data_IF_296201791408
#
_entry.id   IF_296201791408
#
_cell.length_a   1.000
_cell.length_b   1.000
_cell.length_c   1.000
_cell.angle_alpha   90.00
_cell.angle_beta   90.00
_cell.angle_gamma   90.00
#
_symmetry.space_group_name_H-M   'P 1'
#
loop_
_entity.id
_entity.type
_entity.pdbx_description
1 polymer ?
#
# COMPACT_ATOMS: atom_id res chain seq x y z
N UNK A 1 -16.73 -36.62 -78.32
CA UNK A 1 -18.11 -36.01 -79.11
C UNK A 1 -18.89 -35.79 -77.36
N UNK A 2 -18.86 -34.16 -77.51
CA UNK A 2 -19.46 -33.48 -76.23
C UNK A 2 -20.75 -33.41 -76.33
N UNK A 3 -21.63 -33.64 -77.91
CA UNK A 3 -22.63 -32.81 -78.31
C UNK A 3 -23.77 -34.12 -77.96
N UNK A 4 -24.89 -34.03 -77.31
CA UNK A 4 -25.93 -34.68 -76.96
C UNK A 4 -26.73 -35.44 -78.48
N UNK A 5 -26.97 -34.99 -79.47
CA UNK A 5 -26.81 -35.05 -80.85
C UNK A 5 -26.12 -35.49 -81.54
N UNK A 6 -25.73 -36.47 -82.02
CA UNK A 6 -25.24 -36.62 -83.77
C UNK A 6 -24.93 -35.20 -84.55
N UNK A 7 -24.52 -34.18 -84.46
CA UNK A 7 -24.44 -33.23 -85.64
C UNK A 7 -25.04 -33.84 -87.09
N UNK A 8 -24.60 -34.81 -87.24
CA UNK A 8 -24.63 -34.88 -88.68
C UNK A 8 -26.61 -35.87 -88.99
N UNK A 9 -26.98 -36.98 -88.10
CA UNK A 9 -28.00 -37.60 -88.32
C UNK A 9 -29.41 -37.72 -86.86
N UNK A 10 -28.85 -36.56 -86.08
CA UNK A 10 -29.39 -36.21 -85.07
C UNK A 10 -29.74 -37.14 -83.97
N UNK A 11 -29.10 -38.64 -83.82
CA UNK A 11 -29.29 -39.52 -82.82
C UNK A 11 -28.98 -38.88 -81.77
N UNK A 12 -29.57 -39.34 -80.53
CA UNK A 12 -29.31 -39.06 -79.16
C UNK A 12 -27.77 -39.60 -78.89
N UNK A 13 -26.58 -39.35 -78.25
CA UNK A 13 -25.79 -39.85 -77.98
C UNK A 13 -25.97 -40.54 -76.52
N UNK A 14 -26.50 -41.65 -75.99
CA UNK A 14 -26.21 -41.78 -74.67
C UNK A 14 -24.94 -41.19 -73.76
N UNK A 15 -24.28 -41.77 -73.88
CA UNK A 15 -22.56 -41.55 -73.74
C UNK A 15 -22.25 -40.26 -72.94
N UNK A 16 -22.93 -39.03 -74.45
CA UNK A 16 -23.09 -37.47 -73.88
C UNK A 16 -23.58 -37.00 -72.36
N UNK A 17 -24.87 -37.93 -72.38
CA UNK A 17 -26.04 -37.80 -71.70
C UNK A 17 -25.72 -37.69 -70.14
N UNK A 18 -25.05 -39.14 -69.96
CA UNK A 18 -24.56 -39.95 -69.09
C UNK A 18 -23.14 -38.91 -68.45
N UNK A 19 -22.25 -38.88 -69.79
CA UNK A 19 -21.23 -37.80 -68.83
C UNK A 19 -21.64 -36.88 -68.24
N UNK A 20 -22.85 -36.24 -69.08
CA UNK A 20 -23.14 -34.73 -68.27
C UNK A 20 -23.65 -34.49 -66.91
N UNK A 21 -24.37 -35.91 -67.14
CA UNK A 21 -24.96 -36.17 -65.51
C UNK A 21 -24.06 -36.49 -64.72
N UNK A 22 -23.01 -37.24 -64.88
CA UNK A 22 -22.00 -37.74 -64.02
C UNK A 22 -20.97 -35.94 -63.75
N UNK A 23 -20.93 -35.75 -64.64
CA UNK A 23 -20.07 -34.15 -64.15
C UNK A 23 -20.92 -33.31 -63.38
N UNK A 24 -22.65 -33.37 -63.76
CA UNK A 24 -23.14 -32.69 -62.25
C UNK A 24 -23.53 -33.15 -61.10
N UNK A 25 -23.09 -34.18 -61.00
CA UNK A 25 -22.88 -34.90 -59.85
C UNK A 25 -21.55 -34.95 -59.33
N UNK A 26 -20.39 -34.98 -59.65
CA UNK A 26 -19.38 -34.59 -59.29
C UNK A 26 -18.85 -33.18 -59.19
N UNK A 27 -19.69 -32.36 -59.89
CA UNK A 27 -19.46 -30.94 -59.81
C UNK A 27 -20.33 -30.50 -58.44
N UNK A 28 -21.47 -30.99 -57.86
CA UNK A 28 -22.61 -31.08 -56.61
C UNK A 28 -21.79 -31.76 -55.37
N UNK A 29 -20.95 -32.86 -55.60
CA UNK A 29 -19.84 -33.39 -54.82
C UNK A 29 -19.34 -32.25 -53.80
N UNK A 30 -18.40 -32.09 -55.40
CA UNK A 30 -17.25 -31.10 -54.72
C UNK A 30 -17.76 -29.79 -54.33
N UNK A 31 -18.73 -29.26 -54.68
CA UNK A 31 -19.03 -28.00 -53.60
C UNK A 31 -19.62 -28.60 -52.13
N UNK A 32 -20.56 -29.28 -52.65
CA UNK A 32 -20.86 -29.98 -50.75
C UNK A 32 -19.46 -30.46 -49.88
N UNK A 33 -18.68 -30.98 -50.64
CA UNK A 33 -17.28 -31.35 -50.13
C UNK A 33 -16.51 -30.38 -49.56
N UNK A 34 -16.23 -29.05 -50.54
CA UNK A 34 -15.79 -27.96 -50.19
C UNK A 34 -16.21 -26.97 -49.47
N UNK A 35 -17.31 -26.35 -49.38
CA UNK A 35 -18.41 -25.88 -48.42
C UNK A 35 -18.20 -26.69 -47.04
N UNK A 36 -18.09 -27.95 -46.64
CA UNK A 36 -18.15 -29.03 -45.43
C UNK A 36 -16.80 -28.28 -44.90
N UNK A 37 -15.64 -28.92 -45.47
CA UNK A 37 -14.15 -28.61 -45.37
C UNK A 37 -13.82 -26.90 -45.23
N UNK A 38 -14.50 -26.06 -45.60
CA UNK A 38 -14.52 -24.38 -45.52
C UNK A 38 -15.25 -24.06 -44.35
N UNK A 39 -16.25 -24.56 -43.98
CA UNK A 39 -16.98 -24.91 -42.41
C UNK A 39 -16.53 -25.54 -41.26
N UNK A 40 -15.36 -26.58 -41.67
CA UNK A 40 -14.91 -26.99 -40.42
C UNK A 40 -13.33 -26.60 -40.08
N UNK A 41 -12.90 -25.92 -41.41
CA UNK A 41 -11.59 -25.12 -41.10
C UNK A 41 -11.87 -23.61 -40.47
N UNK A 42 -12.95 -23.17 -40.64
CA UNK A 42 -13.38 -21.74 -40.35
C UNK A 42 -13.91 -21.93 -38.60
N UNK A 43 -14.15 -23.60 -38.29
CA UNK A 43 -14.63 -23.24 -36.95
C UNK A 43 -13.60 -23.69 -35.76
N UNK A 44 -12.59 -24.26 -37.01
CA UNK A 44 -11.45 -24.42 -35.74
C UNK A 44 -10.45 -23.74 -35.73
N UNK A 45 -10.27 -22.71 -36.52
CA UNK A 45 -9.60 -21.52 -36.68
C UNK A 45 -10.08 -20.72 -35.76
N UNK A 46 -11.53 -20.44 -35.79
CA UNK A 46 -12.62 -19.51 -34.47
C UNK A 46 -12.16 -20.31 -33.21
N UNK A 47 -11.96 -21.68 -33.17
CA UNK A 47 -11.82 -22.25 -31.84
C UNK A 47 -10.20 -21.91 -31.16
N UNK A 48 -9.42 -22.03 -32.46
CA UNK A 48 -7.86 -22.10 -32.11
C UNK A 48 -7.09 -20.04 -31.43
N UNK A 49 -8.26 -19.07 -32.21
CA UNK A 49 -8.11 -18.33 -32.10
C UNK A 49 -8.43 -17.84 -30.49
N UNK A 50 -9.83 -18.00 -29.98
CA UNK A 50 -10.40 -18.27 -28.57
C UNK A 50 -9.14 -18.63 -27.62
N UNK A 51 -8.33 -19.85 -27.68
CA UNK A 51 -7.50 -20.35 -27.21
C UNK A 51 -6.41 -19.04 -27.20
N UNK A 52 -5.57 -19.15 -28.20
CA UNK A 52 -4.65 -17.83 -27.97
C UNK A 52 -4.85 -17.04 -27.40
N UNK A 53 -6.01 -15.78 -27.40
CA UNK A 53 -6.30 -14.88 -26.98
C UNK A 53 -6.54 -15.21 -25.79
N UNK A 54 -6.99 -16.25 -25.23
CA UNK A 54 -7.09 -16.71 -23.29
C UNK A 54 -5.73 -16.27 -23.02
N UNK A 55 -5.06 -17.32 -23.88
CA UNK A 55 -4.05 -17.56 -23.22
C UNK A 55 -3.12 -16.23 -23.11
N UNK A 56 -2.70 -15.37 -23.74
CA UNK A 56 -2.19 -14.34 -23.90
C UNK A 56 -3.07 -13.24 -22.71
N UNK A 57 -4.11 -13.20 -22.93
CA UNK A 57 -4.90 -12.75 -21.75
C UNK A 57 -4.54 -13.09 -20.44
N UNK A 58 -4.32 -14.31 -19.93
CA UNK A 58 -3.62 -14.80 -18.62
C UNK A 58 -2.95 -14.35 -18.38
N UNK A 59 -1.41 -14.55 -19.78
CA UNK A 59 -0.21 -14.13 -19.39
C UNK A 59 -0.06 -12.51 -19.30
N UNK A 60 -0.80 -11.87 -19.71
CA UNK A 60 -0.91 -10.42 -19.35
C UNK A 60 -0.95 -10.11 -18.01
N UNK A 61 -2.31 -10.66 -17.42
CA UNK A 61 -2.87 -10.43 -16.09
C UNK A 61 -1.68 -11.61 -15.31
N UNK A 62 -0.82 -12.09 -15.39
CA UNK A 62 -0.14 -12.42 -14.62
C UNK A 62 1.24 -11.62 -14.16
N UNK A 63 1.94 -11.01 -15.75
CA UNK A 63 2.61 -10.06 -16.30
C UNK A 63 2.34 -8.64 -14.93
N UNK A 64 0.97 -8.43 -15.27
CA UNK A 64 0.41 -7.18 -14.20
C UNK A 64 0.40 -7.41 -12.93
N UNK A 65 0.04 -8.95 -12.43
CA UNK A 65 -0.07 -8.95 -10.92
C UNK A 65 1.37 -9.15 -10.33
N UNK A 66 2.50 -9.48 -11.11
CA UNK A 66 3.40 -9.56 -10.99
C UNK A 66 4.09 -8.35 -11.10
N UNK A 67 4.19 -7.18 -12.02
CA UNK A 67 4.66 -5.87 -11.58
C UNK A 67 3.79 -5.36 -10.32
N UNK A 68 2.84 -5.16 -10.38
CA UNK A 68 2.07 -4.69 -8.99
C UNK A 68 2.68 -5.24 -7.56
N UNK A 69 3.18 -6.97 -7.55
CA UNK A 69 3.53 -6.95 -6.43
C UNK A 69 5.33 -6.88 -6.21
N UNK A 70 6.16 -6.24 -7.80
CA UNK A 70 7.38 -6.19 -7.58
C UNK A 70 7.52 -4.17 -7.60
N UNK A 71 6.35 -3.92 -8.06
CA UNK A 71 6.50 -2.37 -7.43
C UNK A 71 6.52 -1.84 -5.86
N UNK A 72 6.20 -2.25 -5.00
CA UNK A 72 6.47 -1.97 -4.00
C UNK A 72 7.85 -2.05 -3.31
N UNK A 73 8.42 -3.57 -3.72
CA UNK A 73 9.87 -3.92 -3.95
C UNK A 73 10.73 -2.50 -4.31
N UNK A 74 10.71 -1.96 -5.08
CA UNK A 74 11.25 -1.07 -6.04
C UNK A 74 11.11 -0.10 -5.43
N UNK A 75 9.95 1.02 -5.01
CA UNK A 75 9.57 1.62 -4.50
C UNK A 75 10.55 1.55 -3.57
N UNK A 76 10.42 0.88 -2.44
CA UNK A 76 11.16 0.80 -1.46
C UNK A 76 13.01 0.66 -1.36
N UNK A 77 13.43 0.47 -2.54
CA UNK A 77 14.63 0.31 -2.62
C UNK A 77 15.03 1.72 -2.80
N UNK A 78 14.06 1.78 -4.45
CA UNK A 78 14.53 3.77 -4.28
C UNK A 78 14.77 4.56 -3.27
N UNK A 79 13.75 4.37 -2.75
CA UNK A 79 13.40 5.37 -1.60
C UNK A 79 14.50 5.39 -0.80
N UNK A 80 14.75 4.24 0.20
CA UNK A 80 16.44 3.60 0.57
C UNK A 80 17.70 4.11 0.24
N UNK A 81 17.47 4.13 -1.43
CA UNK A 81 19.26 4.46 -2.03
C UNK A 81 18.98 6.10 -1.62
N UNK A 82 17.33 6.80 -2.04
CA UNK A 82 17.73 8.16 -2.10
C UNK A 82 18.05 8.93 -0.56
N UNK A 83 17.55 8.27 0.20
CA UNK A 83 17.86 8.47 1.63
C UNK A 83 19.70 8.39 2.11
N UNK A 84 19.93 7.35 1.47
CA UNK A 84 21.58 7.21 1.66
C UNK A 84 22.07 8.15 0.53
N UNK A 85 21.60 8.56 -0.43
CA UNK A 85 22.55 9.13 -1.08
C UNK A 85 22.18 10.72 -0.59
N UNK A 86 21.06 11.06 0.22
CA UNK A 86 21.36 12.41 0.74
C UNK A 86 21.26 12.37 2.13
N UNK A 87 22.31 11.62 3.20
CA UNK A 87 22.61 11.15 4.17
C UNK A 87 23.03 12.88 4.51
N UNK A 88 24.00 13.57 4.31
CA UNK A 88 24.55 14.44 4.63
C UNK A 88 23.73 15.59 4.86
N UNK A 89 22.46 15.93 4.17
CA UNK A 89 21.40 16.66 4.16
C UNK A 89 20.57 16.67 4.91
N UNK A 90 19.97 14.82 5.18
CA UNK A 90 18.98 14.47 5.78
C UNK A 90 19.80 14.90 7.70
N UNK A 91 20.96 14.44 7.60
CA UNK A 91 21.42 14.38 9.37
C UNK A 91 21.88 15.84 9.49
N UNK A 92 21.89 16.77 8.57
CA UNK A 92 21.91 17.86 9.19
C UNK A 92 20.51 18.61 9.24
N UNK A 93 20.08 18.12 8.50
CA UNK A 93 18.04 18.98 8.88
C UNK A 93 17.64 18.29 10.48
N UNK A 94 17.65 16.86 10.62
CA UNK A 94 17.36 15.98 11.39
C UNK A 94 18.16 16.99 12.97
N UNK A 95 19.36 17.02 12.89
CA UNK A 95 20.48 17.82 13.81
C UNK A 95 19.13 19.25 14.21
N UNK A 96 19.51 20.41 13.25
CA UNK A 96 18.39 21.25 13.10
C UNK A 96 17.49 20.73 14.33
N UNK A 97 16.43 20.43 13.48
CA UNK A 97 14.79 20.42 13.91
C UNK A 97 15.19 19.95 15.55
N UNK A 98 15.99 18.96 15.45
CA UNK A 98 16.23 18.15 17.12
C UNK A 98 16.69 19.94 18.16
N UNK A 99 17.82 20.42 18.02
CA UNK A 99 18.15 21.83 18.16
C UNK A 99 17.13 22.60 18.66
N UNK A 100 16.18 23.35 17.75
CA UNK A 100 15.23 23.77 17.46
C UNK A 100 13.89 23.38 18.25
N UNK A 101 14.04 21.96 18.40
CA UNK A 101 12.95 21.69 19.08
C UNK A 101 11.69 21.07 18.52
N UNK A 102 12.05 21.18 16.87
CA UNK A 102 10.70 21.29 15.84
C UNK A 102 10.56 19.46 15.78
N UNK A 103 9.91 18.77 17.13
CA UNK A 103 10.17 17.47 16.79
C UNK A 103 9.35 16.79 15.84
N UNK A 104 7.44 17.68 15.62
CA UNK A 104 6.98 17.50 14.44
C UNK A 104 7.70 17.48 13.00
N UNK A 105 8.50 18.30 12.38
CA UNK A 105 9.25 18.51 11.69
C UNK A 105 10.08 17.27 11.92
N UNK A 106 10.77 17.39 12.56
CA UNK A 106 12.01 15.39 12.84
C UNK A 106 11.28 14.55 12.19
N UNK A 107 10.12 14.22 13.14
CA UNK A 107 9.22 12.83 13.00
C UNK A 107 8.36 12.98 11.13
N UNK A 108 8.12 14.02 10.92
CA UNK A 108 7.90 13.84 9.24
C UNK A 108 8.92 13.74 8.37
N UNK A 109 10.07 14.46 8.42
CA UNK A 109 11.65 14.36 7.66
C UNK A 109 11.08 12.59 7.86
N UNK A 110 11.27 12.02 9.23
CA UNK A 110 12.18 11.03 9.18
C UNK A 110 11.18 9.42 8.87
N UNK A 111 10.06 9.84 8.58
CA UNK A 111 8.67 8.86 8.00
C UNK A 111 8.85 9.40 6.66
N UNK A 112 8.75 10.65 6.11
CA UNK A 112 8.14 10.91 4.92
C UNK A 112 9.69 10.60 3.44
N UNK A 113 10.94 10.15 4.26
CA UNK A 113 12.08 9.89 3.91
C UNK A 113 12.46 8.32 4.19
N UNK A 114 11.83 7.85 4.59
CA UNK A 114 11.55 6.45 5.05
C UNK A 114 12.92 6.26 5.50
N UNK A 115 13.58 6.96 6.74
CA UNK A 115 15.21 7.13 7.08
C UNK A 115 15.31 5.87 8.26
N UNK A 116 14.54 4.96 8.63
CA UNK A 116 14.21 3.93 9.59
C UNK A 116 15.33 2.98 8.53
N UNK A 117 15.42 2.61 7.17
CA UNK A 117 16.06 1.91 6.83
C UNK A 117 17.68 1.37 6.46
N UNK A 118 18.56 2.77 6.17
CA UNK A 118 19.89 3.15 6.07
C UNK A 118 20.37 3.38 7.31
N UNK A 119 21.48 2.76 7.48
CA UNK A 119 22.35 2.36 8.82
C UNK A 119 22.64 3.68 9.33
N UNK A 120 22.71 4.70 8.64
CA UNK A 120 23.12 6.22 9.40
C UNK A 120 22.47 6.99 9.68
N UNK A 121 20.93 6.37 9.87
CA UNK A 121 20.51 6.99 10.44
C UNK A 121 19.70 6.27 11.79
N UNK A 122 20.58 5.39 12.16
CA UNK A 122 20.36 4.08 13.57
C UNK A 122 20.38 5.08 14.74
N UNK A 123 21.21 6.36 14.60
CA UNK A 123 21.44 7.06 15.64
C UNK A 123 20.70 7.67 16.33
N UNK A 124 19.72 8.02 14.94
CA UNK A 124 18.60 9.09 15.05
C UNK A 124 17.40 8.11 15.90
N UNK A 125 17.45 7.25 15.74
CA UNK A 125 16.50 5.68 15.90
C UNK A 125 15.47 5.98 17.19
N UNK A 126 16.31 6.44 17.96
CA UNK A 126 15.66 6.50 19.79
C UNK A 126 15.00 8.20 19.44
N UNK A 127 15.42 8.90 19.47
CA UNK A 127 14.88 9.83 18.93
C UNK A 127 13.52 10.22 18.36
N UNK A 128 13.74 9.16 17.40
CA UNK A 128 12.63 9.40 16.57
C UNK A 128 11.11 8.82 16.77
N UNK A 129 11.50 7.33 17.62
CA UNK A 129 10.33 6.70 18.60
C UNK A 129 10.06 7.72 19.34
N UNK A 130 10.64 8.45 20.03
CA UNK A 130 10.11 9.37 20.94
C UNK A 130 8.88 10.74 20.31
N UNK A 131 9.74 11.44 19.24
CA UNK A 131 9.41 11.93 18.02
C UNK A 131 8.01 11.65 17.77
N UNK A 132 7.60 10.38 17.17
CA UNK A 132 6.62 9.66 16.83
C UNK A 132 5.69 9.80 18.00
N UNK A 133 5.76 9.33 18.83
CA UNK A 133 5.53 9.34 20.04
C UNK A 133 4.20 10.74 19.96
N UNK A 134 5.42 11.87 20.09
CA UNK A 134 4.52 13.66 20.66
C UNK A 134 4.38 13.28 19.41
N UNK A 135 4.42 13.41 18.01
CA UNK A 135 3.36 13.55 16.77
C UNK A 135 2.32 12.96 16.77
N UNK A 136 2.05 11.57 17.56
CA UNK A 136 0.54 11.06 17.63
C UNK A 136 -0.33 11.55 18.67
N UNK A 137 0.58 11.85 19.59
CA UNK A 137 -0.06 12.40 21.09
C UNK A 137 -1.14 13.69 20.67
N UNK A 138 0.25 14.36 19.86
CA UNK A 138 0.07 15.62 19.07
C UNK A 138 -1.41 15.95 18.41
N UNK A 139 -1.64 15.04 17.52
CA UNK A 139 -2.58 14.89 16.59
C UNK A 139 -3.71 13.96 17.44
N UNK A 140 -3.52 13.28 17.97
CA UNK A 140 -4.88 13.07 18.64
C UNK A 140 -5.76 14.17 19.93
N UNK A 141 -4.88 14.93 20.58
CA UNK A 141 -5.52 16.03 21.29
C UNK A 141 -6.17 16.73 20.25
N UNK A 142 -5.50 16.97 19.62
CA UNK A 142 -5.91 18.24 18.15
C UNK A 142 -7.41 17.36 17.69
N UNK A 143 -7.77 16.53 17.42
CA UNK A 143 -8.92 15.60 16.91
C UNK A 143 -9.39 15.97 18.06
N UNK A 144 -9.45 15.74 19.58
CA UNK A 144 -9.91 15.62 20.61
C UNK A 144 -10.72 17.36 20.75
N UNK A 145 -10.12 17.99 20.34
CA UNK A 145 -10.51 19.53 20.58
C UNK A 145 -11.04 19.94 19.19
N UNK A 146 -11.19 19.62 18.17
CA UNK A 146 -11.37 20.35 16.73
C UNK A 146 -13.05 19.49 16.88
N UNK A 147 -13.59 18.43 17.93
CA UNK A 147 -15.04 18.01 17.33
C UNK A 147 -16.17 18.58 18.61
N UNK A 148 -17.22 19.47 18.03
CA UNK A 148 -18.14 20.06 19.60
C UNK A 148 -19.08 18.98 20.06
N UNK A 149 -19.05 17.91 19.23
CA UNK A 149 -19.45 16.81 20.16
C UNK A 149 -18.93 15.20 20.40
N UNK A 150 -19.26 14.71 20.72
CA UNK A 150 -18.51 13.40 21.51
C UNK A 150 -19.43 12.27 20.79
N UNK A 151 -19.31 12.27 19.41
CA UNK A 151 -19.74 10.91 18.72
C UNK A 151 -18.38 10.33 18.47
N UNK A 152 -19.35 8.52 17.93
CA UNK A 152 -18.34 7.46 18.04
C UNK A 152 -16.66 7.68 17.18
N UNK A 153 -16.28 9.01 16.80
CA UNK A 153 -15.09 9.11 16.34
C UNK A 153 -13.74 8.90 17.68
N UNK A 154 -14.55 9.94 18.88
CA UNK A 154 -13.92 10.66 19.56
C UNK A 154 -13.64 9.34 20.89
N UNK A 155 -14.28 8.39 20.86
CA UNK A 155 -14.07 7.21 22.12
C UNK A 155 -12.87 6.65 21.58
N UNK A 156 -12.54 6.50 20.20
CA UNK A 156 -11.46 5.63 19.55
C UNK A 156 -10.24 6.51 19.61
N UNK A 157 -10.21 8.28 19.81
CA UNK A 157 -9.18 9.07 19.74
C UNK A 157 -8.52 9.16 21.11
N UNK A 158 -9.49 9.01 21.87
CA UNK A 158 -9.06 8.60 23.42
C UNK A 158 -8.54 7.59 23.76
N UNK A 159 -9.11 6.61 23.54
CA UNK A 159 -8.33 5.14 23.64
C UNK A 159 -6.79 5.35 22.75
N UNK A 160 -6.74 5.53 21.47
CA UNK A 160 -5.42 5.75 21.29
C UNK A 160 -4.72 6.75 21.70
N UNK A 161 -4.67 8.14 22.32
CA UNK A 161 -4.09 8.87 22.95
C UNK A 161 -3.41 8.17 24.32
N UNK A 162 -4.29 7.27 24.85
CA UNK A 162 -4.29 6.61 26.40
C UNK A 162 -2.95 5.71 25.82
N UNK A 163 -2.98 4.91 25.12
CA UNK A 163 -2.50 4.01 24.47
C UNK A 163 -0.46 4.41 24.15
N UNK A 164 -0.90 5.36 23.37
CA UNK A 164 0.80 6.31 22.78
C UNK A 164 0.77 6.69 24.26
N UNK A 165 0.44 7.58 25.16
CA UNK A 165 0.80 7.64 26.08
C UNK A 165 1.24 6.72 27.02
N UNK A 166 1.12 5.78 27.40
CA UNK A 166 1.48 4.77 28.12
C UNK A 166 2.83 4.27 27.19
N UNK A 167 2.68 4.07 26.33
CA UNK A 167 4.01 3.46 25.35
C UNK A 167 4.67 4.66 25.44
N UNK A 168 4.67 5.74 25.88
CA UNK A 168 5.50 6.61 25.85
C UNK A 168 6.46 6.51 27.11
N UNK A 169 5.48 6.49 27.95
CA UNK A 169 6.24 6.67 29.37
C UNK A 169 6.91 5.36 29.93
N UNK A 170 6.33 4.09 29.08
CA UNK A 170 6.79 2.63 29.45
C UNK A 170 8.49 2.67 28.83
N UNK A 171 8.37 3.50 27.39
CA UNK A 171 9.31 3.20 26.87
C UNK A 171 10.71 4.33 27.34
N UNK A 172 10.26 5.51 27.87
CA UNK A 172 11.35 5.86 28.63
C UNK A 172 11.77 5.27 30.39
N UNK A 173 11.33 4.81 30.46
CA UNK A 173 11.27 3.72 31.85
C UNK A 173 12.58 2.38 31.50
N UNK A 174 12.05 1.99 30.33
CA UNK A 174 13.14 0.91 29.63
C UNK A 174 14.21 1.34 29.63
N UNK A 175 15.16 0.31 30.16
CA UNK A 175 16.43 0.17 30.13
C UNK A 175 16.40 0.34 28.63
N UNK A 176 17.82 0.51 27.75
CA UNK A 176 17.40 0.82 26.06
C UNK A 176 18.10 -0.83 26.29
N UNK A 177 17.53 -1.79 25.48
CA UNK A 177 17.89 -2.93 25.08
C UNK A 177 18.98 -2.47 24.47
N UNK A 178 20.11 -4.30 25.00
CA UNK A 178 21.24 -4.33 25.08
C UNK A 178 21.56 -4.12 23.19
N UNK A 179 21.00 -4.53 22.29
CA UNK A 179 21.00 -4.71 21.07
C UNK A 179 21.16 -2.98 20.08
N UNK A 180 20.56 -2.13 21.11
CA UNK A 180 20.23 -0.59 20.87
C UNK A 180 21.61 0.00 20.79
N UNK A 181 22.18 -0.08 22.19
CA UNK A 181 23.64 0.18 22.01
C UNK A 181 24.30 -0.51 21.31
N UNK A 182 24.62 -1.82 20.83
CA UNK A 182 25.06 -2.23 19.99
C UNK A 182 25.29 -1.98 18.21
N UNK A 183 23.82 -1.47 18.19
CA UNK A 183 23.74 -0.97 16.74
C UNK A 183 23.86 0.34 16.26
N UNK A 184 24.21 1.02 17.49
CA UNK A 184 24.32 2.90 18.15
C UNK A 184 22.76 2.99 17.59
N UNK A 185 21.89 2.63 17.44
CA UNK A 185 20.30 2.85 17.48
C UNK A 185 20.15 3.95 19.01
N UNK A 186 20.88 3.72 20.02
CA UNK A 186 20.77 4.28 21.16
C UNK A 186 22.31 5.40 21.25
N UNK A 187 21.92 6.82 21.54
CA UNK A 187 23.28 7.73 21.37
C UNK A 187 22.66 8.19 22.44
N UNK A 188 23.50 8.63 23.55
CA UNK A 188 23.25 9.88 25.11
C UNK A 188 23.22 10.77 24.34
N UNK A 189 24.08 11.48 23.44
CA UNK A 189 23.69 13.05 22.96
C UNK A 189 22.46 13.42 22.61
N UNK A 190 21.28 12.22 22.31
CA UNK A 190 19.71 12.53 22.04
C UNK A 190 19.02 12.82 23.14
N UNK A 191 19.53 12.21 24.29
CA UNK A 191 18.53 12.07 25.80
C UNK A 191 18.09 13.53 25.98
N UNK A 192 18.81 14.77 26.04
CA UNK A 192 18.40 15.75 26.50
C UNK A 192 17.64 15.78 25.43
N UNK A 193 16.59 15.70 24.19
CA UNK A 193 15.72 16.24 23.13
C UNK A 193 14.21 14.90 23.86
N UNK A 194 15.05 14.19 23.89
CA UNK A 194 13.90 13.01 24.42
C UNK A 194 13.16 13.13 25.56
N UNK A 195 13.68 14.07 26.82
CA UNK A 195 13.21 14.81 27.69
C UNK A 195 12.48 15.94 27.43
N UNK A 196 12.83 16.86 26.18
CA UNK A 196 12.06 17.88 26.12
C UNK A 196 11.23 17.56 25.27
N UNK A 197 10.96 16.59 24.66
CA UNK A 197 9.46 15.91 24.03
C UNK A 197 8.64 15.80 25.09
N UNK A 198 9.02 14.89 26.11
CA UNK A 198 8.13 14.54 27.00
C UNK A 198 8.04 15.94 27.94
N UNK A 199 8.37 16.81 28.45
CA UNK A 199 8.41 17.83 28.90
C UNK A 199 7.14 18.90 28.22
N UNK A 200 7.45 18.57 26.65
CA UNK A 200 6.54 19.52 25.73
C UNK A 200 5.00 18.71 25.80
N UNK A 201 4.88 17.13 26.06
CA UNK A 201 3.79 16.11 25.77
C UNK A 201 3.24 16.74 27.21
N UNK A 202 3.33 16.76 28.44
CA UNK A 202 2.78 17.10 29.36
C UNK A 202 2.56 18.37 29.71
N UNK A 203 3.43 19.61 29.46
CA UNK A 203 2.95 20.63 29.44
C UNK A 203 1.60 20.56 28.46
N UNK A 204 1.46 19.64 26.99
CA UNK A 204 0.33 19.92 26.46
C UNK A 204 -0.71 19.47 27.16
N UNK A 205 -0.99 17.94 27.73
CA UNK A 205 -1.93 17.78 28.73
C UNK A 205 -2.03 18.04 29.97
N UNK A 206 -1.35 19.42 30.66
CA UNK A 206 -1.67 20.16 31.55
C UNK A 206 -2.61 21.36 31.00
N UNK A 207 -2.21 21.82 29.80
CA UNK A 207 -2.56 22.81 29.09
C UNK A 207 -4.15 22.37 28.67
N UNK A 208 -4.40 21.55 28.22
CA UNK A 208 -5.96 20.95 27.64
C UNK A 208 -6.51 20.26 28.78
N UNK A 209 -6.34 19.42 29.49
CA UNK A 209 -6.73 18.90 30.69
C UNK A 209 -6.84 19.49 32.11
N UNK A 210 -6.45 20.89 32.04
CA UNK A 210 -6.51 21.68 32.99
C UNK A 210 -5.45 20.98 34.27
N UNK A 211 -4.71 19.92 34.34
CA UNK A 211 -4.15 18.86 35.14
C UNK A 211 -3.13 19.71 35.86
N UNK A 212 -3.42 19.90 37.41
CA UNK A 212 -2.16 20.23 38.24
C UNK A 212 -0.60 19.26 37.81
N UNK A 213 0.31 20.03 38.58
CA UNK A 213 1.90 19.40 38.87
C UNK A 213 1.50 17.93 39.58
N UNK A 214 0.75 17.73 40.81
CA UNK A 214 0.41 16.65 41.15
C UNK A 214 -0.28 15.53 40.50
N UNK A 215 -1.53 16.45 39.93
CA UNK A 215 -2.11 15.32 39.13
C UNK A 215 -1.22 14.87 37.71
N UNK A 216 -0.31 15.43 37.46
CA UNK A 216 0.22 14.91 36.58
C UNK A 216 1.14 13.70 36.76
N UNK A 217 1.63 13.77 37.66
CA UNK A 217 2.71 12.95 38.46
C UNK A 217 1.91 11.59 38.76
N UNK A 218 0.56 11.35 39.41
CA UNK A 218 -0.44 10.86 39.74
C UNK A 218 -0.75 9.85 37.94
N UNK A 219 -0.76 10.87 36.79
CA UNK A 219 -1.14 10.47 35.80
C UNK A 219 -0.36 9.50 35.20
N UNK A 220 1.08 9.56 34.99
CA UNK A 220 1.83 8.81 34.73
C UNK A 220 1.45 7.27 34.90
N UNK A 221 1.69 7.24 36.53
CA UNK A 221 1.45 6.18 36.95
C UNK A 221 0.07 5.36 36.66
N UNK A 222 -0.95 6.03 36.12
CA UNK A 222 -2.06 5.29 35.26
C UNK A 222 -2.11 4.85 34.70
N UNK A 223 -2.60 3.62 34.74
CA UNK A 223 -3.31 2.56 33.31
C UNK A 223 -3.98 3.37 32.29
N UNK A 224 -3.90 2.48 30.66
CA UNK A 224 -4.42 3.58 30.11
C UNK A 224 -6.00 3.66 30.25
N UNK A 225 -6.71 2.56 30.77
CA UNK A 225 -8.00 3.06 31.19
C UNK A 225 -8.52 4.00 32.32
N UNK A 226 -7.66 4.15 33.26
CA UNK A 226 -7.97 5.13 34.31
C UNK A 226 -7.13 6.56 33.45
N UNK A 227 -6.67 6.72 33.08
CA UNK A 227 -6.12 7.74 31.50
C UNK A 227 -6.94 8.25 30.94
N UNK A 228 -7.65 6.99 30.35
CA UNK A 228 -9.31 7.40 30.27
C UNK A 228 -10.38 8.04 30.64
N UNK A 229 -10.71 7.23 32.00
CA UNK A 229 -11.59 8.11 32.64
C UNK A 229 -11.27 9.35 33.53
N UNK A 230 -9.82 9.96 33.39
CA UNK A 230 -9.50 10.79 33.91
C UNK A 230 -9.98 11.86 32.80
N UNK A 231 -8.68 12.05 31.75
CA UNK A 231 -9.67 12.91 30.78
C UNK A 231 -11.23 12.75 30.38
N UNK A 232 -11.76 11.84 30.13
CA UNK A 232 -13.32 12.30 30.55
C UNK A 232 -13.64 12.62 31.16
N UNK A 233 -13.53 12.63 32.61
CA UNK A 233 -14.00 13.26 33.28
C UNK A 233 -13.69 15.05 33.43
N UNK A 234 -12.82 14.96 32.99
CA UNK A 234 -12.44 16.59 32.55
C UNK A 234 -12.85 16.95 31.45
N UNK A 235 -13.28 16.42 30.53
CA UNK A 235 -14.32 16.83 29.94
C UNK A 235 -15.73 17.29 29.98
N UNK A 236 -16.52 16.26 31.16
CA UNK A 236 -17.17 16.94 31.20
C UNK A 236 -17.72 17.62 32.58
N UNK A 237 -16.56 18.17 33.24
CA UNK A 237 -15.97 19.49 34.31
C UNK A 237 -16.26 20.78 33.26
N UNK A 238 -15.93 20.54 31.94
CA UNK A 238 -15.57 21.97 31.20
C UNK A 238 -16.94 22.38 30.28
N UNK A 239 -17.97 21.23 29.98
CA UNK A 239 -19.33 21.62 29.43
C UNK A 239 -19.96 22.13 30.43
#
# INVERSE_FOLDING_TARGET
>A
IEDEKCPYCGTPNPDAIKHRQDMKHFTGEFHRTRSSVLRTASENAGKSMRIVILCVMTLLLILSFAFLASSWDIASAVTKWQAAANSDTYCALLDQYEEEGDFLSFAALYDQRSLYGPDVYEEYRHVYTAASNYSSIYGYILTLLEEEHWEDGHENALEYLCEVLDYHYEYLEREPYEWLYETGAYDERHLDAVDRMTEKIENLLQMTFSMTEEEMVSFREFSPAEKQVFIERRFEEHE
#
